data_IF_929587280263
#
_entry.id   IF_929587280263
#
_cell.length_a   1.000
_cell.length_b   1.000
_cell.length_c   1.000
_cell.angle_alpha   90.00
_cell.angle_beta   90.00
_cell.angle_gamma   90.00
#
_symmetry.space_group_name_H-M   'P 1'
#
loop_
_entity.id
_entity.type
_entity.pdbx_description
1 polymer ?
#
# COMPACT_ATOMS: atom_id res chain seq x y z
N UNK A 1 11.74 16.18 -1.28
CA UNK A 1 10.96 14.87 -1.34
C UNK A 1 9.28 14.76 -1.84
N UNK A 2 8.91 13.18 -2.88
CA UNK A 2 7.90 13.33 -3.80
C UNK A 2 6.40 13.52 -3.53
N UNK A 3 6.46 13.21 -2.12
CA UNK A 3 5.03 13.37 -1.52
C UNK A 3 4.50 14.78 -1.51
N UNK A 4 5.29 15.67 -0.97
CA UNK A 4 4.90 17.09 -1.51
C UNK A 4 4.40 17.47 -2.70
N UNK A 5 5.21 16.89 -3.87
CA UNK A 5 4.99 17.54 -4.86
C UNK A 5 3.76 16.68 -5.82
N UNK A 6 3.58 15.14 -5.23
CA UNK A 6 2.42 14.45 -5.89
C UNK A 6 1.18 15.10 -5.38
N UNK A 7 0.68 15.52 -3.85
CA UNK A 7 -0.14 16.63 -3.32
C UNK A 7 -0.90 17.77 -4.21
N UNK A 8 0.84 18.32 -4.56
CA UNK A 8 0.39 19.43 -5.53
C UNK A 8 -0.15 19.11 -6.50
N UNK A 9 0.53 17.81 -7.02
CA UNK A 9 -0.11 17.26 -8.47
C UNK A 9 -1.32 16.58 -8.66
N UNK A 10 -1.91 16.53 -7.47
CA UNK A 10 -3.01 15.65 -7.11
C UNK A 10 -3.66 15.87 -6.04
N UNK A 11 -3.92 17.40 -5.69
CA UNK A 11 -4.81 17.47 -4.36
C UNK A 11 -6.42 16.35 -3.61
N UNK A 12 -6.89 16.20 -4.79
CA UNK A 12 -8.40 15.42 -4.40
C UNK A 12 -7.18 14.01 -4.10
N UNK A 13 -6.43 13.36 -4.31
CA UNK A 13 -6.11 12.04 -4.00
C UNK A 13 -6.49 11.89 -2.67
N UNK A 14 -6.97 11.01 -1.86
CA UNK A 14 -7.15 11.14 -0.46
C UNK A 14 -6.23 9.88 -0.05
N UNK A 15 -5.77 9.53 -0.82
CA UNK A 15 -4.45 8.52 -0.21
C UNK A 15 -3.34 8.28 -1.25
N UNK A 16 -1.82 8.26 -0.88
CA UNK A 16 -1.08 8.21 -1.52
C UNK A 16 -0.03 7.13 -0.78
N UNK A 17 0.45 6.08 -1.58
CA UNK A 17 1.06 4.98 -1.29
C UNK A 17 2.26 4.52 -2.12
N UNK A 18 3.11 4.13 -1.92
CA UNK A 18 4.41 3.71 -2.62
C UNK A 18 5.60 3.40 -2.19
N UNK A 19 6.62 3.32 -2.92
CA UNK A 19 7.93 2.82 -2.47
C UNK A 19 8.96 2.99 -3.47
N UNK A 20 10.43 3.34 -2.99
CA UNK A 20 11.30 3.50 -3.68
C UNK A 20 11.81 2.07 -4.63
N UNK A 21 12.38 2.36 -6.07
CA UNK A 21 12.30 1.62 -6.76
C UNK A 21 13.72 1.41 -7.23
N UNK A 22 14.60 0.52 -7.71
CA UNK A 22 15.82 0.66 -8.31
C UNK A 22 15.80 1.14 -9.76
N UNK A 23 14.36 0.62 -10.51
CA UNK A 23 14.20 1.17 -11.52
C UNK A 23 13.07 1.31 -12.24
N UNK A 24 12.57 2.07 -12.80
CA UNK A 24 11.02 2.72 -12.77
C UNK A 24 10.57 2.65 -14.54
N UNK A 25 10.00 1.93 -14.73
CA UNK A 25 9.54 1.78 -16.36
C UNK A 25 8.20 2.49 -16.64
N UNK A 26 7.92 3.14 -17.32
CA UNK A 26 7.04 4.33 -17.64
C UNK A 26 6.53 4.27 -19.09
N UNK A 27 5.81 5.41 -19.61
CA UNK A 27 5.58 5.74 -20.67
C UNK A 27 6.10 7.01 -21.40
N UNK A 28 6.68 7.35 -22.36
CA UNK A 28 7.35 8.44 -22.68
C UNK A 28 6.29 9.33 -23.06
N UNK A 29 6.62 10.40 -22.65
CA UNK A 29 5.43 11.96 -23.19
C UNK A 29 6.00 11.54 -24.66
N UNK A 30 4.67 11.69 -25.28
CA UNK A 30 4.34 11.94 -27.04
C UNK A 30 4.72 10.98 -27.78
N UNK A 31 5.54 9.71 -26.96
CA UNK A 31 4.98 7.88 -27.66
C UNK A 31 3.33 7.94 -28.08
N UNK A 32 3.56 6.90 -29.08
CA UNK A 32 2.84 6.20 -29.46
C UNK A 32 1.78 5.65 -28.09
N UNK A 33 0.77 5.85 -27.93
CA UNK A 33 -0.12 5.44 -26.76
C UNK A 33 0.17 4.32 -26.04
N UNK A 34 0.90 3.71 -24.99
CA UNK A 34 1.20 2.57 -24.18
C UNK A 34 2.47 2.27 -24.49
N UNK A 35 3.47 2.17 -24.90
CA UNK A 35 4.46 1.92 -25.45
C UNK A 35 5.40 2.10 -24.10
N UNK A 36 6.17 0.62 -23.55
CA UNK A 36 7.03 0.93 -22.14
C UNK A 36 8.05 2.01 -22.52
N UNK A 37 9.09 2.29 -21.97
CA UNK A 37 10.22 2.88 -21.79
C UNK A 37 10.72 3.19 -20.33
N UNK A 38 11.78 2.87 -20.42
CA UNK A 38 12.65 2.67 -19.44
C UNK A 38 13.71 4.05 -19.70
N UNK A 39 14.11 4.81 -18.77
CA UNK A 39 15.06 5.59 -18.63
C UNK A 39 16.09 5.47 -17.75
N UNK A 40 17.05 5.06 -17.77
CA UNK A 40 18.54 4.96 -17.52
C UNK A 40 19.49 6.10 -16.60
N UNK A 41 20.01 5.96 -15.78
CA UNK A 41 20.62 7.13 -15.48
C UNK A 41 19.91 8.58 -15.33
N UNK A 42 18.33 8.57 -15.36
CA UNK A 42 17.52 9.79 -14.81
C UNK A 42 17.06 9.45 -13.29
N UNK A 43 16.42 10.16 -12.92
CA UNK A 43 15.09 9.82 -11.84
C UNK A 43 13.90 9.38 -12.68
N UNK A 44 13.21 8.75 -11.86
CA UNK A 44 12.09 8.17 -12.49
C UNK A 44 11.19 8.42 -11.56
N UNK A 45 9.42 8.80 -11.80
CA UNK A 45 8.56 8.17 -10.92
C UNK A 45 7.34 7.66 -11.82
N UNK A 46 6.75 6.58 -11.28
CA UNK A 46 5.77 6.12 -12.42
C UNK A 46 4.74 5.87 -11.09
N UNK A 47 3.53 6.76 -11.71
CA UNK A 47 2.23 7.11 -10.83
C UNK A 47 0.82 6.85 -11.59
N UNK A 48 0.30 5.31 -10.26
CA UNK A 48 -0.53 5.16 -10.80
C UNK A 48 -1.97 5.91 -10.10
N UNK A 49 -3.04 6.36 -10.74
CA UNK A 49 -3.95 7.13 -10.23
C UNK A 49 -5.53 6.34 -10.44
N UNK A 50 -6.22 6.58 -9.19
CA UNK A 50 -7.05 5.75 -9.18
C UNK A 50 -8.51 6.12 -8.76
N UNK A 51 -9.52 6.21 -9.39
CA UNK A 51 -10.89 6.74 -9.01
C UNK A 51 -11.55 5.26 -8.57
N UNK A 52 -12.14 5.45 -7.20
CA UNK A 52 -12.54 4.34 -6.46
C UNK A 52 -13.88 4.25 -5.55
N UNK A 53 -14.60 4.86 -6.49
CA UNK A 53 -16.36 5.33 -5.95
C UNK A 53 -16.39 3.67 -5.08
N UNK A 54 -17.24 3.89 -3.87
CA UNK A 54 -17.97 3.01 -3.05
C UNK A 54 -16.91 2.40 -2.30
N UNK A 55 -15.92 2.27 -2.70
CA UNK A 55 -14.70 1.68 -1.39
C UNK A 55 -13.93 2.58 -0.52
N UNK A 56 -13.62 2.12 0.45
CA UNK A 56 -13.18 2.73 1.96
C UNK A 56 -11.93 2.33 1.57
N UNK A 57 -10.89 3.02 2.20
CA UNK A 57 -9.46 2.77 2.00
C UNK A 57 -8.89 3.32 3.37
N UNK A 58 -8.01 2.42 4.07
CA UNK A 58 -7.84 2.54 5.42
C UNK A 58 -5.98 2.15 5.42
N UNK A 59 -5.39 3.76 5.23
CA UNK A 59 -4.13 3.72 5.10
C UNK A 59 -3.22 3.05 6.16
N UNK A 60 -2.28 2.35 7.02
CA UNK A 60 -1.44 1.76 7.71
C UNK A 60 0.00 2.06 7.44
N UNK A 61 0.86 2.13 8.43
CA UNK A 61 1.90 2.01 8.57
C UNK A 61 2.90 0.96 9.78
N UNK A 62 3.25 -0.01 9.62
CA UNK A 62 3.83 -0.55 10.87
C UNK A 62 5.05 -1.40 10.58
N UNK A 63 5.71 -1.81 11.93
CA UNK A 63 7.39 -2.14 11.86
C UNK A 63 7.44 -3.35 12.34
N UNK A 64 7.67 -4.37 12.27
CA UNK A 64 8.24 -6.13 12.94
C UNK A 64 7.69 -6.26 13.91
N UNK A 65 8.05 -4.97 15.28
CA UNK A 65 7.85 -5.04 16.39
C UNK A 65 6.43 -5.03 16.70
N UNK A 66 5.48 -4.37 15.66
CA UNK A 66 4.15 -4.21 15.80
C UNK A 66 3.37 -5.23 15.90
N UNK A 67 3.75 -6.17 15.00
CA UNK A 67 3.39 -7.42 15.13
C UNK A 67 2.60 -8.65 16.23
N UNK A 68 1.67 -8.55 15.89
CA UNK A 68 1.37 -9.64 17.32
C UNK A 68 1.96 -11.25 17.55
N UNK A 69 2.43 -11.25 18.78
CA UNK A 69 3.14 -12.36 19.15
C UNK A 69 1.71 -13.17 19.48
N UNK A 70 1.33 -13.61 18.79
CA UNK A 70 0.18 -14.85 19.06
C UNK A 70 -1.02 -13.63 19.97
N UNK A 71 -2.21 -14.27 19.06
CA UNK A 71 -3.68 -13.07 19.61
C UNK A 71 -4.36 -13.90 18.99
N UNK A 72 -5.90 -13.12 19.08
CA UNK A 72 -6.75 -13.91 17.80
C UNK A 72 -7.03 -12.56 16.75
N UNK A 73 -7.91 -13.33 15.43
CA UNK A 73 -7.83 -11.95 14.31
C UNK A 73 -8.64 -10.76 14.82
N UNK A 74 -8.66 -10.48 16.10
CA UNK A 74 -8.90 -8.89 16.37
C UNK A 74 -7.72 -8.26 16.14
N UNK A 75 -6.68 -8.25 17.43
CA UNK A 75 -5.41 -8.06 17.12
C UNK A 75 -4.65 -7.29 15.67
N UNK A 76 -4.90 -8.06 14.65
CA UNK A 76 -4.65 -8.00 13.63
C UNK A 76 -5.59 -6.86 12.66
N UNK A 77 -6.33 -6.92 13.10
CA UNK A 77 -7.84 -5.78 12.72
C UNK A 77 -7.58 -4.39 13.11
N UNK A 78 -6.98 -4.40 14.41
CA UNK A 78 -6.51 -3.57 15.36
C UNK A 78 -5.60 -2.47 14.61
N UNK A 79 -4.64 -3.49 14.39
CA UNK A 79 -3.56 -3.12 13.67
C UNK A 79 -3.60 -1.94 12.34
N UNK A 80 -4.45 -3.32 11.14
CA UNK A 80 -4.49 -2.26 10.36
C UNK A 80 -5.80 -1.52 9.92
N UNK A 81 -6.41 -1.39 11.29
CA UNK A 81 -7.38 -0.02 11.18
C UNK A 81 -8.40 -0.38 10.50
N UNK A 82 -8.91 -1.95 10.15
CA UNK A 82 -9.95 -1.82 9.24
C UNK A 82 -11.06 -2.92 9.76
N UNK A 83 -11.85 -3.12 10.44
CA UNK A 83 -12.75 -3.68 11.50
C UNK A 83 -14.19 -3.97 10.82
N UNK A 84 -14.33 -5.37 11.00
CA UNK A 84 -15.05 -6.12 10.25
C UNK A 84 -15.73 -6.53 11.43
N UNK A 85 -17.42 -6.63 11.55
CA UNK A 85 -18.09 -7.18 12.48
C UNK A 85 -17.88 -8.73 11.70
N UNK A 86 -18.04 -9.87 12.52
CA UNK A 86 -17.74 -11.10 12.31
C UNK A 86 -18.99 -11.41 11.39
N UNK A 87 -20.44 -11.14 12.14
CA UNK A 87 -21.36 -11.61 11.69
C UNK A 87 -21.93 -11.29 10.57
N UNK A 88 -21.29 -9.88 9.67
CA UNK A 88 -21.39 -9.58 8.42
C UNK A 88 -19.69 -9.80 7.56
N UNK A 89 -19.35 -10.06 7.85
CA UNK A 89 -18.16 -10.91 6.88
C UNK A 89 -19.00 -11.52 6.14
N UNK A 90 -18.76 -10.74 4.96
CA UNK A 90 -19.22 -11.69 3.49
C UNK A 90 -18.38 -12.47 2.39
N UNK A 91 -17.77 -13.34 2.68
CA UNK A 91 -16.59 -13.89 2.19
C UNK A 91 -16.77 -13.96 0.70
N UNK A 92 -17.56 -13.41 -0.11
CA UNK A 92 -17.58 -13.36 -1.80
C UNK A 92 -17.52 -11.81 -1.68
N UNK A 93 -17.32 -11.03 -1.05
CA UNK A 93 -16.68 -9.48 -0.84
C UNK A 93 -15.78 -9.11 -0.24
N UNK A 94 -14.75 -10.41 -0.28
CA UNK A 94 -13.31 -9.91 1.37
C UNK A 94 -12.66 -8.70 0.88
N UNK A 95 -12.19 -8.04 2.07
CA UNK A 95 -11.18 -6.99 1.41
C UNK A 95 -9.64 -6.94 0.75
N UNK A 96 -9.41 -6.29 0.22
CA UNK A 96 -7.63 -6.42 -0.46
C UNK A 96 -6.68 -5.41 0.68
N UNK A 97 -5.94 -6.58 0.47
CA UNK A 97 -4.65 -5.44 1.35
C UNK A 97 -3.70 -5.47 0.45
N UNK A 98 -3.53 -4.28 0.27
CA UNK A 98 -2.21 -3.65 -0.73
C UNK A 98 -1.17 -3.17 -0.05
N UNK A 99 0.45 -3.48 0.08
CA UNK A 99 1.36 -3.71 0.92
C UNK A 99 2.25 -3.12 -0.10
N UNK A 100 3.25 -2.77 0.80
CA UNK A 100 4.79 -1.88 0.21
C UNK A 100 5.78 -2.48 1.72
N UNK A 101 6.24 -3.59 2.06
CA UNK A 101 7.60 -3.91 2.39
C UNK A 101 8.74 -2.96 2.29
N UNK A 102 9.25 -2.62 2.98
CA UNK A 102 10.78 -2.25 2.93
C UNK A 102 11.97 -3.46 3.30
N UNK A 103 12.74 -3.12 2.20
CA UNK A 103 13.58 -4.71 2.62
C UNK A 103 14.04 -5.04 3.80
N UNK A 104 14.03 -4.40 4.82
CA UNK A 104 14.56 -4.66 6.16
C UNK A 104 12.58 -5.84 7.05
N UNK A 105 12.56 -5.30 5.97
CA UNK A 105 11.14 -6.19 6.72
C UNK A 105 10.86 -7.72 5.98
N UNK A 106 11.83 -8.11 5.39
CA UNK A 106 11.76 -9.44 4.78
C UNK A 106 11.73 -10.78 5.21
N UNK A 107 12.19 -10.39 6.85
CA UNK A 107 11.94 -11.80 7.67
C UNK A 107 11.01 -11.47 7.82
N UNK A 108 10.04 -10.58 8.48
CA UNK A 108 8.55 -10.62 9.45
C UNK A 108 7.72 -10.32 8.29
N UNK A 109 7.62 -10.30 6.55
CA UNK A 109 7.03 -10.78 5.44
C UNK A 109 5.79 -11.87 6.15
N UNK A 110 6.61 -12.92 5.92
CA UNK A 110 5.55 -14.18 6.22
C UNK A 110 4.63 -14.31 7.16
N UNK A 111 5.25 -13.89 8.65
CA UNK A 111 3.75 -13.92 9.85
C UNK A 111 3.33 -12.59 8.81
N UNK A 112 3.57 -11.35 8.56
CA UNK A 112 2.43 -10.87 8.54
C UNK A 112 1.45 -10.92 7.37
N UNK A 113 2.12 -11.59 6.11
CA UNK A 113 0.94 -12.31 5.44
C UNK A 113 0.16 -13.56 5.79
N UNK A 114 0.66 -14.45 7.11
CA UNK A 114 -0.05 -15.13 7.50
C UNK A 114 -1.22 -14.48 8.36
N UNK A 115 -0.59 -13.74 9.03
CA UNK A 115 -1.56 -12.79 10.25
C UNK A 115 -2.79 -11.98 9.49
N UNK A 116 -2.00 -11.39 8.01
CA UNK A 116 -3.65 -11.37 7.15
C UNK A 116 -4.20 -11.74 6.70
N UNK A 117 -3.63 -12.70 6.56
CA UNK A 117 -4.83 -14.27 5.73
C UNK A 117 -5.54 -14.35 7.14
N UNK A 118 -5.32 -14.55 8.23
CA UNK A 118 -5.90 -15.17 9.28
C UNK A 118 -7.23 -14.04 9.92
N UNK A 119 -6.55 -13.38 9.88
CA UNK A 119 -7.95 -11.80 10.02
C UNK A 119 -8.92 -11.58 9.18
N UNK A 120 -8.50 -11.61 7.83
CA UNK A 120 -9.40 -11.38 6.84
C UNK A 120 -9.73 -12.69 5.46
N UNK A 121 -10.35 -13.78 6.10
CA UNK A 121 -10.18 -14.92 4.58
C UNK A 121 -10.16 -14.62 3.90
N UNK A 122 -9.71 -15.14 2.67
CA UNK A 122 -10.31 -14.93 1.47
C UNK A 122 -9.66 -13.40 0.99
N UNK A 123 -9.06 -12.67 1.85
CA UNK A 123 -8.67 -11.47 1.17
C UNK A 123 -8.09 -11.11 -0.09
N UNK A 124 -7.36 -10.55 -0.03
CA UNK A 124 -6.37 -10.52 -2.08
C UNK A 124 -5.51 -9.43 -1.25
N UNK A 125 -4.33 -10.50 -1.14
CA UNK A 125 -2.99 -9.86 -0.71
C UNK A 125 -2.25 -9.23 -2.03
N UNK A 126 -2.23 -8.20 -2.54
CA UNK A 126 -0.85 -7.89 -3.66
C UNK A 126 -0.21 -6.60 -2.99
N UNK A 127 0.82 -6.50 -3.75
CA UNK A 127 1.91 -5.55 -3.41
C UNK A 127 3.24 -5.33 -4.36
N UNK A 128 4.19 -4.97 -3.90
CA UNK A 128 5.58 -4.81 -4.26
C UNK A 128 6.67 -4.68 -3.17
N UNK A 129 7.62 -4.85 -3.40
CA UNK A 129 8.83 -4.55 -2.07
C UNK A 129 9.45 -3.63 -2.88
N UNK A 130 9.64 -2.70 -1.43
CA UNK A 130 10.73 -1.44 -2.26
C UNK A 130 12.12 -2.13 -2.39
N UNK A 131 12.93 -1.41 -3.34
CA UNK A 131 14.39 -1.54 -3.99
C UNK A 131 14.46 -0.17 -4.51
N UNK A 132 16.09 -0.35 -4.34
CA UNK A 132 17.07 0.37 -4.71
C UNK A 132 18.34 -0.07 -5.79
N UNK A 133 19.21 0.53 -6.25
CA UNK A 133 20.17 -0.04 -6.63
C UNK A 133 21.30 0.58 -6.20
N UNK A 134 21.91 0.55 -4.90
CA UNK A 134 22.79 0.46 -4.24
C UNK A 134 22.69 -0.05 -2.68
N UNK A 135 23.87 -0.84 -2.28
CA UNK A 135 23.68 -1.75 -0.76
C UNK A 135 23.77 -0.58 0.27
N UNK A 136 24.19 0.95 -0.49
CA UNK A 136 24.49 1.91 0.49
C UNK A 136 23.16 2.63 0.73
N UNK A 137 22.24 2.57 0.01
CA UNK A 137 21.19 2.95 -0.01
C UNK A 137 20.06 2.10 0.44
N UNK A 138 19.08 2.64 1.74
CA UNK A 138 17.93 1.94 2.11
C UNK A 138 16.35 2.30 1.52
N UNK A 139 15.95 1.45 1.12
CA UNK A 139 14.50 1.28 -0.14
C UNK A 139 13.51 2.31 0.93
N UNK A 140 13.02 2.98 0.80
CA UNK A 140 11.65 3.61 1.26
C UNK A 140 10.13 3.40 1.46
N UNK A 141 9.57 3.06 1.84
CA UNK A 141 7.96 3.13 1.74
C UNK A 141 7.73 3.87 2.22
N UNK A 142 6.18 4.75 1.84
CA UNK A 142 5.92 6.18 1.80
C UNK A 142 4.00 5.80 2.18
N UNK A 143 3.55 6.11 2.70
CA UNK A 143 2.10 6.33 2.94
C UNK A 143 1.52 7.65 3.42
N UNK A 144 0.44 7.93 3.11
CA UNK A 144 -0.29 9.35 3.18
C UNK A 144 -1.59 9.25 2.86
N UNK A 145 -2.36 9.77 4.36
CA UNK A 145 -3.58 9.14 4.31
C UNK A 145 -3.92 10.10 5.33
N UNK A 146 -5.79 10.37 5.51
CA UNK A 146 -6.40 10.53 6.49
C UNK A 146 -7.65 10.63 6.37
N UNK A 147 -8.47 10.24 7.33
CA UNK A 147 -10.08 10.40 7.47
C UNK A 147 -10.43 8.71 6.82
N UNK A 148 -10.94 8.23 7.99
CA UNK A 148 -12.52 7.63 7.67
C UNK A 148 -13.38 8.59 6.59
N UNK A 149 -14.27 8.04 5.84
CA UNK A 149 -14.90 8.48 5.33
C UNK A 149 -16.10 9.58 6.24
N UNK A 150 -15.86 11.03 5.88
CA UNK A 150 -16.30 12.06 7.08
C UNK A 150 -15.79 12.43 8.25
N UNK A 151 -14.68 12.00 8.53
CA UNK A 151 -13.83 13.06 9.39
C UNK A 151 -12.41 13.68 8.86
N UNK A 152 -12.36 15.54 8.48
CA UNK A 152 -11.69 16.46 8.13
C UNK A 152 -10.37 16.40 9.25
N UNK A 153 -9.61 14.94 9.08
CA UNK A 153 -8.29 14.46 9.89
C UNK A 153 -7.14 15.36 8.75
N UNK A 154 -6.15 16.02 9.28
CA UNK A 154 -5.38 16.25 8.11
C UNK A 154 -4.76 15.04 7.78
N UNK A 155 -4.03 14.71 6.49
CA UNK A 155 -2.98 13.40 6.17
C UNK A 155 -1.81 13.57 6.98
N UNK A 156 -1.68 12.71 7.54
CA UNK A 156 -0.57 12.07 8.43
C UNK A 156 0.59 11.79 7.18
N UNK A 157 1.51 12.10 6.90
CA UNK A 157 2.69 11.57 5.86
C UNK A 157 3.64 11.07 6.86
N UNK A 158 3.91 9.86 5.80
CA UNK A 158 5.00 8.98 6.60
C UNK A 158 6.22 8.64 5.66
N UNK A 159 7.68 8.76 5.36
CA UNK A 159 8.70 8.04 5.21
C UNK A 159 9.39 7.09 5.89
N UNK A 160 9.41 5.98 5.79
CA UNK A 160 9.43 4.78 6.69
C UNK A 160 10.88 4.44 5.75
N UNK A 161 11.71 4.12 6.22
CA UNK A 161 12.90 3.17 5.45
C UNK A 161 13.28 1.79 6.48
N UNK A 162 11.75 1.20 7.07
CA UNK A 162 11.58 -0.46 7.64
C UNK A 162 9.93 -0.33 7.54
N UNK A 163 9.47 -1.71 8.08
CA UNK A 163 8.34 -1.70 8.29
C UNK A 163 7.38 -2.15 6.86
N UNK A 164 6.01 -1.91 7.02
CA UNK A 164 5.28 -2.16 5.54
C UNK A 164 4.39 -0.83 5.89
N UNK A 165 4.18 0.06 4.37
CA UNK A 165 3.28 0.51 4.41
C UNK A 165 2.41 -0.01 3.16
N UNK A 166 0.93 0.13 3.57
CA UNK A 166 -0.11 -0.15 3.22
C UNK A 166 -1.73 0.34 3.00
N UNK A 167 -2.56 -0.24 2.16
CA UNK A 167 -4.07 0.17 2.46
C UNK A 167 -4.84 -1.23 2.65
N UNK A 168 -5.73 -1.15 3.06
CA UNK A 168 -7.08 -2.17 3.22
C UNK A 168 -7.81 -1.26 2.91
N UNK A 169 -8.71 -1.96 1.44
CA UNK A 169 -9.48 -1.39 0.75
C UNK A 169 -10.50 -2.41 0.45
N UNK A 170 -11.99 -2.07 1.26
CA UNK A 170 -13.16 -2.76 0.72
C UNK A 170 -14.41 -1.91 0.00
N UNK A 171 -15.16 -2.92 -0.86
CA UNK A 171 -16.56 -2.21 -0.78
C UNK A 171 -16.25 -2.54 -1.99
N UNK A 172 -16.76 -1.69 -3.22
CA UNK A 172 -16.96 -2.37 -5.09
C UNK A 172 -15.61 -2.19 -5.67
N UNK A 173 -14.42 -3.05 -4.88
CA UNK A 173 -13.33 -3.83 -5.51
C UNK A 173 -13.21 -5.11 -6.50
N UNK A 174 -12.82 -5.99 -6.59
CA UNK A 174 -12.05 -6.98 -7.32
C UNK A 174 -11.39 -6.59 -8.12
N UNK A 175 -10.35 -7.93 -7.21
CA UNK A 175 -9.03 -7.99 -7.69
C UNK A 175 -8.82 -9.08 -8.21
N UNK A 176 -8.17 -9.43 -10.03
CA UNK A 176 -8.05 -10.53 -10.55
C UNK A 176 -6.53 -10.51 -10.97
N UNK A 177 -5.98 -11.65 -10.64
CA UNK A 177 -5.01 -11.91 -11.67
C UNK A 177 -5.35 -12.49 -12.71
N UNK A 178 -4.07 -11.88 -13.82
CA UNK A 178 -3.94 -12.38 -15.42
C UNK A 178 -3.35 -13.86 -15.40
N UNK A 179 -4.10 -14.61 -15.29
CA UNK A 179 -3.41 -16.02 -15.20
C UNK A 179 -4.31 -16.40 -16.83
#
# INVERSE_FOLDING_TARGET
EILPLLEKAVPEAQTILGSSAAGVIGVQPGAAAGRPSETENSFGVTVTLASLPGVAIHPFHLIANDLPIGGDDQDWRDLLGYQVDKEKYDPAAPPVVLSFPAAGFINDLEPYLRGVAYAYPNAAQIGAIASTVSSLSRPTVFVAGGGHAGGGRAKEYGFYGEGVAGVVLHGDLVVRSLV
#
